data_IF_778082918419
#
_entry.id   IF_778082918419
#
_cell.length_a   1.000
_cell.length_b   1.000
_cell.length_c   1.000
_cell.angle_alpha   90.00
_cell.angle_beta   90.00
_cell.angle_gamma   90.00
#
_symmetry.space_group_name_H-M   'P 1'
#
loop_
_entity.id
_entity.type
_entity.pdbx_description
1 polymer ?
#
# COMPACT_ATOMS: atom_id res chain seq x y z
N UNK A 1 -46.74 1.51 -31.13
CA UNK A 1 -46.90 1.53 -29.19
C UNK A 1 -45.69 0.95 -29.09
N UNK A 2 -45.81 -0.70 -29.18
CA UNK A 2 -45.06 -1.77 -28.75
C UNK A 2 -43.58 -0.54 -28.89
N UNK A 3 -43.03 -0.36 -30.43
CA UNK A 3 -41.71 -0.13 -30.31
C UNK A 3 -41.07 1.33 -29.18
N UNK A 4 -41.98 1.81 -28.93
CA UNK A 4 -41.53 3.09 -27.76
C UNK A 4 -41.56 2.35 -26.38
N UNK A 5 -41.95 1.44 -26.13
CA UNK A 5 -41.85 0.28 -24.79
C UNK A 5 -40.89 -0.07 -24.57
N UNK A 6 -40.28 -0.68 -25.83
CA UNK A 6 -38.87 -1.54 -25.49
C UNK A 6 -37.94 -0.55 -25.92
N UNK A 7 -37.91 0.22 -26.68
CA UNK A 7 -36.67 1.62 -26.51
C UNK A 7 -36.52 2.37 -25.24
N UNK A 8 -37.79 2.73 -24.40
CA UNK A 8 -37.71 3.23 -23.04
C UNK A 8 -36.90 2.06 -21.77
N UNK A 9 -36.93 0.51 -22.31
CA UNK A 9 -36.67 -0.13 -20.95
C UNK A 9 -34.81 -0.53 -21.73
N UNK A 10 -34.86 -0.44 -22.99
CA UNK A 10 -33.51 -0.37 -23.13
C UNK A 10 -32.17 1.05 -22.56
N UNK A 11 -32.88 1.73 -22.72
CA UNK A 11 -32.33 3.22 -22.20
C UNK A 11 -32.48 2.99 -20.79
N UNK A 12 -33.22 2.85 -19.89
CA UNK A 12 -33.01 2.49 -18.41
C UNK A 12 -32.22 1.29 -17.76
N UNK A 13 -32.41 0.11 -18.84
CA UNK A 13 -31.22 -0.65 -18.25
C UNK A 13 -29.42 -0.37 -18.77
N UNK A 14 -29.45 0.22 -19.57
CA UNK A 14 -28.22 1.36 -20.08
C UNK A 14 -27.96 1.87 -19.00
N UNK A 15 -29.03 2.96 -18.58
CA UNK A 15 -28.15 3.69 -17.39
C UNK A 15 -28.36 3.04 -16.23
N UNK A 16 -28.81 1.67 -15.97
CA UNK A 16 -28.57 0.65 -14.42
C UNK A 16 -26.83 0.26 -14.78
N UNK A 17 -26.58 0.07 -15.76
CA UNK A 17 -25.19 -0.43 -16.45
C UNK A 17 -23.89 0.35 -16.44
N UNK A 18 -24.39 1.62 -16.58
CA UNK A 18 -23.48 2.70 -16.00
C UNK A 18 -23.33 3.68 -15.28
N UNK A 19 -24.41 3.68 -13.97
CA UNK A 19 -24.38 4.15 -12.49
C UNK A 19 -23.21 3.04 -11.89
N UNK A 20 -23.20 1.38 -12.27
CA UNK A 20 -21.62 1.01 -11.36
C UNK A 20 -20.60 0.65 -11.61
N UNK A 21 -20.39 0.90 -13.17
CA UNK A 21 -18.88 1.29 -13.52
C UNK A 21 -18.51 3.18 -12.66
N UNK A 22 -18.97 3.84 -11.85
CA UNK A 22 -18.55 4.54 -11.26
C UNK A 22 -18.26 4.69 -9.98
N UNK A 23 -18.61 3.45 -9.09
CA UNK A 23 -18.56 3.67 -7.72
C UNK A 23 -17.87 2.87 -7.07
N UNK A 24 -16.58 1.47 -8.08
CA UNK A 24 -15.64 0.96 -7.49
C UNK A 24 -14.60 1.92 -7.28
N UNK A 25 -14.38 1.73 -5.89
CA UNK A 25 -13.04 2.72 -5.74
C UNK A 25 -11.62 2.04 -6.43
N UNK A 26 -10.83 2.48 -6.78
CA UNK A 26 -9.70 1.87 -7.51
C UNK A 26 -9.35 0.74 -6.19
N UNK A 27 -8.81 -0.26 -6.75
CA UNK A 27 -8.05 -1.18 -5.59
C UNK A 27 -7.26 -1.06 -4.80
N UNK A 28 -7.53 -1.01 -3.46
CA UNK A 28 -6.53 -0.50 -2.54
C UNK A 28 -5.38 -1.23 -2.62
N UNK A 29 -4.28 -0.62 -2.27
CA UNK A 29 -2.48 -0.95 -2.72
C UNK A 29 -2.66 -2.09 -1.86
N UNK A 30 -2.27 -3.32 -2.64
CA UNK A 30 -2.26 -4.56 -2.14
C UNK A 30 -1.01 -4.63 -0.93
N UNK A 31 -1.55 -5.01 0.57
CA UNK A 31 -0.27 -5.09 1.17
C UNK A 31 0.60 -6.23 1.96
N UNK A 32 1.61 -6.36 2.52
CA UNK A 32 2.46 -7.43 2.95
C UNK A 32 2.94 -8.82 1.93
N UNK A 33 2.90 -7.99 0.72
CA UNK A 33 3.11 -9.29 -0.68
C UNK A 33 4.22 -8.41 -0.96
N UNK A 34 5.39 -8.39 -0.71
CA UNK A 34 6.65 -8.40 -1.39
C UNK A 34 6.81 -8.66 -2.69
N UNK A 35 7.32 -8.43 -4.24
CA UNK A 35 7.47 -8.40 -5.52
C UNK A 35 8.73 -9.36 -5.47
N UNK A 36 9.47 -8.67 -4.28
CA UNK A 36 11.31 -9.80 -4.01
C UNK A 36 10.68 -10.40 -3.36
N UNK A 37 11.09 -11.37 -2.88
CA UNK A 37 10.56 -12.41 -1.91
C UNK A 37 12.03 -12.53 -1.12
N UNK A 38 11.86 -12.21 0.76
CA UNK A 38 12.69 -12.20 1.05
C UNK A 38 13.82 -13.24 1.61
N UNK A 39 15.30 -13.71 1.72
CA UNK A 39 15.54 -14.83 1.84
C UNK A 39 15.76 -14.36 3.44
N UNK A 40 15.02 -15.61 3.74
CA UNK A 40 14.54 -16.04 5.43
C UNK A 40 15.69 -17.03 6.08
N UNK A 41 16.83 -16.75 7.04
CA UNK A 41 17.18 -17.23 7.93
C UNK A 41 16.82 -17.93 8.76
N UNK A 42 16.94 -19.14 9.63
CA UNK A 42 15.67 -19.53 10.40
C UNK A 42 15.99 -19.25 11.55
N UNK A 43 17.47 -18.50 12.12
CA UNK A 43 18.31 -18.09 13.13
C UNK A 43 18.28 -16.68 13.22
N UNK A 44 17.70 -16.06 12.45
CA UNK A 44 17.53 -14.67 12.11
C UNK A 44 16.72 -13.32 12.76
N UNK A 45 16.76 -12.66 13.33
CA UNK A 45 16.24 -11.63 13.76
C UNK A 45 16.83 -10.34 14.47
N UNK A 46 18.17 -10.10 14.15
CA UNK A 46 19.12 -9.41 14.48
C UNK A 46 19.64 -9.37 16.51
N UNK A 47 20.36 -9.10 16.66
CA UNK A 47 22.18 -8.89 16.44
C UNK A 47 22.74 -9.78 15.85
N UNK A 48 23.44 -9.94 14.14
CA UNK A 48 24.58 -10.35 13.84
C UNK A 48 24.16 -10.90 12.17
N UNK A 49 22.49 -10.48 12.31
CA UNK A 49 21.87 -11.16 11.22
C UNK A 49 22.67 -10.50 9.53
N UNK A 50 21.72 -10.94 8.48
CA UNK A 50 21.82 -10.44 7.13
C UNK A 50 21.92 -9.37 6.59
N UNK A 51 22.50 -8.89 5.64
CA UNK A 51 21.76 -7.97 5.05
C UNK A 51 20.57 -8.11 3.89
N UNK A 52 19.71 -7.45 4.19
CA UNK A 52 18.50 -7.71 3.43
C UNK A 52 18.46 -7.67 2.18
N UNK A 53 17.71 -8.51 0.95
CA UNK A 53 17.66 -8.14 0.04
C UNK A 53 16.84 -7.21 -0.61
N UNK A 54 17.89 -6.22 -1.49
CA UNK A 54 17.01 -4.61 -1.36
C UNK A 54 15.40 -4.55 -2.20
N UNK A 55 14.61 -4.37 -1.96
CA UNK A 55 13.13 -4.18 -2.37
C UNK A 55 12.20 -5.30 -1.27
N UNK A 56 12.93 -6.44 -0.89
CA UNK A 56 12.48 -7.45 -0.14
C UNK A 56 11.71 -7.19 1.01
N UNK A 57 12.14 -6.30 1.47
CA UNK A 57 10.71 -5.28 2.96
C UNK A 57 10.86 -4.24 2.11
N UNK A 58 9.20 -3.86 1.56
CA UNK A 58 8.88 -3.12 0.60
C UNK A 58 8.83 -1.58 1.64
N UNK A 59 7.84 -2.32 2.81
CA UNK A 59 7.46 -1.29 3.98
C UNK A 59 8.30 -1.04 4.74
N UNK A 60 9.53 -1.50 4.75
CA UNK A 60 10.34 -0.84 6.02
C UNK A 60 10.78 0.36 5.42
N UNK A 61 10.93 1.57 6.65
CA UNK A 61 10.92 2.98 6.78
C UNK A 61 12.38 3.15 7.29
N UNK A 62 13.26 3.96 7.16
CA UNK A 62 14.20 4.25 8.04
C UNK A 62 13.52 6.02 8.38
N UNK A 63 13.95 6.04 9.50
CA UNK A 63 13.25 7.51 10.55
C UNK A 63 15.29 7.94 10.58
N UNK A 64 15.64 9.08 9.75
CA UNK A 64 16.27 10.29 9.76
C UNK A 64 16.24 11.25 10.74
N UNK A 65 17.32 11.79 11.16
CA UNK A 65 17.49 12.92 11.56
C UNK A 65 17.69 14.22 10.85
N UNK A 66 16.92 15.67 11.53
CA UNK A 66 16.84 16.67 10.43
C UNK A 66 17.97 16.73 9.55
N UNK A 67 17.71 17.70 8.48
CA UNK A 67 18.98 18.16 7.74
C UNK A 67 19.74 18.78 7.95
N UNK A 68 20.47 19.22 9.25
CA UNK A 68 21.36 19.79 9.43
C UNK A 68 22.56 19.12 10.39
N UNK A 69 22.04 18.03 10.17
CA UNK A 69 22.90 16.92 11.44
C UNK A 69 23.30 15.99 9.87
N UNK A 70 24.55 15.20 9.89
CA UNK A 70 25.01 14.21 9.15
C UNK A 70 23.93 13.30 8.89
N UNK A 71 22.77 12.42 7.59
CA UNK A 71 21.58 11.85 7.69
C UNK A 71 21.90 10.53 8.62
N UNK A 72 21.47 10.68 9.63
CA UNK A 72 21.98 9.37 10.66
C UNK A 72 20.00 9.13 10.82
N UNK A 73 20.61 7.58 10.17
CA UNK A 73 19.18 6.64 10.78
C UNK A 73 19.26 6.28 12.05
N UNK A 74 17.85 6.96 13.13
CA UNK A 74 17.59 6.55 14.29
C UNK A 74 16.74 5.40 14.68
N UNK A 75 15.50 5.71 13.77
CA UNK A 75 14.76 4.71 14.05
C UNK A 75 14.23 3.88 12.95
N UNK A 76 13.06 2.68 12.48
CA UNK A 76 12.54 1.94 11.93
C UNK A 76 11.38 2.72 11.38
N UNK A 77 10.40 2.00 10.70
CA UNK A 77 8.54 2.69 11.09
C UNK A 77 8.28 1.10 9.80
N UNK A 78 6.97 0.86 9.11
CA UNK A 78 6.25 0.30 8.54
C UNK A 78 5.20 1.13 7.76
N UNK A 79 5.37 1.71 6.68
CA UNK A 79 4.65 1.37 5.27
C UNK A 79 3.69 0.99 5.54
N UNK A 80 2.04 1.63 5.62
CA UNK A 80 0.75 0.88 6.08
C UNK A 80 0.01 1.02 4.95
N UNK A 81 0.14 2.73 4.23
CA UNK A 81 -0.16 3.28 3.03
C UNK A 81 0.57 3.59 2.18
N UNK A 82 -0.35 4.34 1.28
CA UNK A 82 0.55 5.56 0.36
C UNK A 82 0.95 6.63 0.98
N UNK A 83 0.63 7.71 2.27
CA UNK A 83 1.30 8.04 2.75
C UNK A 83 1.54 8.21 4.28
N UNK A 84 1.47 6.95 5.24
CA UNK A 84 1.47 6.52 6.46
C UNK A 84 2.59 5.90 6.63
N UNK A 85 3.25 6.10 7.38
CA UNK A 85 4.77 5.20 8.70
C UNK A 85 4.13 5.01 9.92
N UNK A 86 3.99 4.16 10.09
CA UNK A 86 4.19 3.47 11.13
C UNK A 86 5.65 3.04 12.28
N UNK A 87 5.22 4.06 13.15
CA UNK A 87 6.60 3.68 14.13
C UNK A 87 5.74 3.54 15.81
N UNK A 88 7.19 3.81 16.83
CA UNK A 88 7.09 3.54 17.95
C UNK A 88 6.97 4.85 18.65
N UNK A 89 6.06 4.99 19.46
CA UNK A 89 5.93 6.42 19.52
C UNK A 89 6.94 7.31 20.36
N UNK A 90 7.81 6.44 21.13
CA UNK A 90 9.24 6.77 21.55
C UNK A 90 10.78 7.47 20.77
N UNK A 91 10.22 6.74 19.59
CA UNK A 91 10.85 7.70 18.43
C UNK A 91 10.69 9.11 17.53
N UNK A 92 9.12 9.27 18.37
CA UNK A 92 8.88 10.70 17.87
C UNK A 92 8.47 12.06 18.77
N UNK A 93 8.83 11.35 19.85
CA UNK A 93 8.38 12.08 21.49
C UNK A 93 9.44 13.22 21.36
#
# INVERSE_FOLDING_TARGET
>A
MRLVAIVAAVALTCLFEAAEARSTPPPAPQCGRPVVEPVLHAEERILGGTEAVPGSWPWHAGLLLPPFLPQRYFCGGALIDSRHVLTASHCVR
#
